data_IF_232324498976
#
_entry.id   IF_232324498976
#
_cell.length_a   1.000
_cell.length_b   1.000
_cell.length_c   1.000
_cell.angle_alpha   90.00
_cell.angle_beta   90.00
_cell.angle_gamma   90.00
#
_symmetry.space_group_name_H-M   'P 1'
#
loop_
_entity.id
_entity.type
_entity.pdbx_description
1 polymer ?
#
# COMPACT_ATOMS: atom_id res chain seq x y z
N UNK A 1 -13.97 -32.29 23.65
CA UNK A 1 -15.59 -32.51 23.51
C UNK A 1 -15.61 -32.06 21.74
N UNK A 2 -16.10 -33.15 21.07
CA UNK A 2 -15.65 -33.13 19.82
C UNK A 2 -16.99 -32.25 18.86
N UNK A 3 -16.95 -30.85 18.69
CA UNK A 3 -17.82 -29.65 17.89
C UNK A 3 -17.99 -30.87 16.56
N UNK A 4 -19.39 -31.25 16.79
CA UNK A 4 -20.49 -31.81 15.75
C UNK A 4 -19.99 -30.69 14.47
N UNK A 5 -19.51 -31.40 13.32
CA UNK A 5 -19.67 -30.75 12.21
C UNK A 5 -21.09 -30.08 11.58
N UNK A 6 -21.59 -28.63 12.41
CA UNK A 6 -22.50 -28.09 11.99
C UNK A 6 -23.31 -27.98 10.61
N UNK A 7 -24.13 -28.85 10.01
CA UNK A 7 -24.54 -28.72 8.39
C UNK A 7 -25.13 -28.08 8.52
N UNK A 8 -25.58 -26.55 9.20
CA UNK A 8 -26.02 -25.07 9.19
C UNK A 8 -25.13 -24.97 8.09
N UNK A 9 -25.67 -24.25 6.55
CA UNK A 9 -25.38 -23.51 5.30
C UNK A 9 -25.02 -21.72 5.81
N UNK A 10 -23.74 -21.52 6.38
CA UNK A 10 -23.31 -19.90 7.02
C UNK A 10 -23.64 -18.82 5.22
N UNK A 11 -23.96 -17.92 5.87
CA UNK A 11 -23.98 -16.61 4.58
C UNK A 11 -22.34 -16.38 4.57
N UNK A 12 -22.27 -15.85 3.19
CA UNK A 12 -20.65 -15.13 3.04
C UNK A 12 -20.52 -14.10 4.08
N UNK A 13 -21.23 -13.22 4.16
CA UNK A 13 -20.81 -12.32 5.46
C UNK A 13 -20.83 -13.08 6.82
N UNK A 14 -21.52 -14.02 7.16
CA UNK A 14 -21.17 -14.79 8.42
C UNK A 14 -19.55 -15.59 8.42
N UNK A 15 -19.05 -16.27 6.71
CA UNK A 15 -17.98 -16.31 6.93
C UNK A 15 -16.96 -15.44 6.86
N UNK A 16 -17.32 -13.99 6.23
CA UNK A 16 -16.40 -12.83 6.18
C UNK A 16 -16.09 -12.78 7.77
N UNK A 17 -17.08 -12.34 8.11
CA UNK A 17 -16.89 -11.84 9.52
C UNK A 17 -15.77 -12.94 10.86
N UNK A 18 -16.27 -14.51 10.49
CA UNK A 18 -15.48 -15.45 11.11
C UNK A 18 -13.27 -15.26 10.44
N UNK A 19 -13.68 -15.29 9.10
CA UNK A 19 -11.72 -15.04 9.15
C UNK A 19 -11.29 -13.55 9.65
N UNK A 20 -12.65 -12.37 9.28
CA UNK A 20 -12.05 -11.26 9.96
C UNK A 20 -11.49 -11.25 11.55
N UNK A 21 -12.61 -12.05 12.11
CA UNK A 21 -12.04 -12.33 13.53
C UNK A 21 -10.61 -13.05 13.89
N UNK A 22 -10.38 -13.53 12.68
CA UNK A 22 -8.78 -14.23 13.17
C UNK A 22 -7.70 -13.16 13.18
N UNK A 23 -8.37 -11.86 12.67
CA UNK A 23 -7.31 -11.13 13.19
C UNK A 23 -5.89 -10.93 12.74
N UNK A 24 -6.00 -10.93 11.61
CA UNK A 24 -5.07 -10.45 10.56
C UNK A 24 -4.48 -9.36 10.75
N UNK A 25 -3.32 -9.16 11.42
CA UNK A 25 -2.56 -8.03 11.29
C UNK A 25 -1.04 -8.10 10.98
N UNK A 26 -0.76 -7.23 10.30
CA UNK A 26 0.28 -6.97 9.33
C UNK A 26 1.86 -6.40 10.62
N UNK A 27 2.92 -6.48 10.46
CA UNK A 27 3.92 -6.64 11.56
C UNK A 27 4.18 -4.98 10.72
N UNK A 28 4.28 -4.41 12.12
CA UNK A 28 5.32 -2.87 11.50
C UNK A 28 6.93 -2.78 11.63
N UNK A 29 7.35 -2.51 10.96
CA UNK A 29 8.72 -2.73 10.79
C UNK A 29 9.54 -1.46 10.50
N UNK A 30 10.47 -1.01 11.32
CA UNK A 30 11.35 0.36 10.60
C UNK A 30 12.07 -0.09 9.80
N UNK A 31 12.08 0.77 8.34
CA UNK A 31 13.00 0.57 7.27
C UNK A 31 13.84 1.69 6.90
N UNK A 32 15.14 1.64 6.43
CA UNK A 32 15.51 2.58 5.97
C UNK A 32 14.93 3.75 5.06
N UNK A 33 14.88 5.02 5.04
CA UNK A 33 14.06 6.16 4.44
C UNK A 33 13.94 5.70 2.45
N UNK A 34 15.02 5.29 2.21
CA UNK A 34 15.76 5.04 0.94
C UNK A 34 14.66 3.84 0.26
N UNK A 35 14.89 3.07 1.39
CA UNK A 35 13.91 1.57 1.00
C UNK A 35 12.01 1.94 0.85
N UNK A 36 12.23 2.89 2.17
CA UNK A 36 10.20 3.02 1.88
C UNK A 36 9.39 3.43 0.75
N UNK A 37 10.18 4.29 -0.48
CA UNK A 37 9.23 4.26 -1.19
C UNK A 37 7.77 3.56 -2.11
N UNK A 38 6.64 3.59 -1.74
CA UNK A 38 5.68 3.12 -2.56
C UNK A 38 5.52 2.29 -0.68
N UNK A 39 6.01 2.31 0.42
CA UNK A 39 5.55 1.76 1.51
C UNK A 39 4.22 2.76 2.29
N UNK A 40 3.25 1.96 3.14
CA UNK A 40 2.43 2.73 3.34
C UNK A 40 2.95 2.57 5.17
N UNK A 41 2.77 4.03 5.36
CA UNK A 41 3.26 4.85 6.54
C UNK A 41 2.35 4.54 7.67
N UNK A 42 3.31 3.59 8.91
CA UNK A 42 1.95 2.99 9.83
C UNK A 42 2.29 3.91 11.31
N UNK A 43 2.97 5.08 11.13
CA UNK A 43 2.39 6.30 11.97
C UNK A 43 2.88 7.17 11.97
N UNK A 44 2.24 8.40 12.84
CA UNK A 44 2.64 9.60 12.10
C UNK A 44 4.04 10.38 12.19
N UNK A 45 4.60 10.74 11.31
CA UNK A 45 6.09 11.18 11.77
C UNK A 45 5.99 12.87 11.95
N UNK A 46 6.09 13.25 12.74
CA UNK A 46 5.86 14.37 13.94
C UNK A 46 7.44 14.54 13.50
N UNK A 47 7.65 16.11 13.32
CA UNK A 47 8.42 17.26 13.15
C UNK A 47 9.70 17.42 14.44
N UNK A 48 10.56 16.52 14.49
CA UNK A 48 11.46 16.85 15.96
C UNK A 48 11.59 18.34 15.88
N UNK A 49 12.17 18.58 14.48
CA UNK A 49 13.17 20.12 15.02
C UNK A 49 12.23 21.12 14.00
N UNK A 50 12.38 22.28 13.87
CA UNK A 50 11.58 23.29 13.12
C UNK A 50 12.59 22.94 12.19
N UNK A 51 11.68 23.54 10.94
CA UNK A 51 12.23 23.62 9.15
C UNK A 51 11.19 24.37 8.87
N UNK A 52 12.36 25.78 7.96
CA UNK A 52 13.83 25.90 8.47
C UNK A 52 14.35 25.80 9.71
N UNK A 53 15.65 25.45 10.16
CA UNK A 53 15.89 25.41 11.92
C UNK A 53 16.29 27.17 11.83
N UNK A 54 16.58 28.03 11.12
CA UNK A 54 17.06 29.29 10.95
C UNK A 54 16.50 30.08 9.73
N UNK A 55 16.59 31.56 10.08
CA UNK A 55 16.49 32.47 9.18
C UNK A 55 17.39 32.80 7.91
N UNK A 56 16.66 32.19 6.47
CA UNK A 56 17.83 32.26 5.54
C UNK A 56 17.56 32.66 4.22
N UNK A 57 18.22 32.95 3.66
CA UNK A 57 18.04 33.96 1.98
C UNK A 57 17.38 33.20 1.34
N UNK A 58 16.46 33.37 0.53
CA UNK A 58 15.79 32.58 -0.37
C UNK A 58 16.40 32.77 -1.72
N UNK A 59 17.14 33.70 -2.16
CA UNK A 59 17.99 33.84 -3.05
C UNK A 59 19.04 34.50 -3.16
N UNK A 60 20.11 35.01 -3.98
CA UNK A 60 21.18 35.42 -4.05
C UNK A 60 21.27 36.95 -4.04
N UNK A 61 22.51 37.65 -3.05
CA UNK A 61 21.89 38.96 -3.09
C UNK A 61 22.61 39.58 -1.93
N UNK A 62 21.91 40.65 -1.31
CA UNK A 62 22.21 41.29 -0.09
C UNK A 62 21.45 41.36 0.65
N UNK A 63 21.27 41.41 1.90
CA UNK A 63 20.87 41.23 3.39
C UNK A 63 20.85 42.54 3.86
N UNK A 64 20.19 43.75 3.75
CA UNK A 64 19.85 45.03 4.13
C UNK A 64 19.14 45.26 4.97
N UNK A 65 18.69 46.32 6.10
CA UNK A 65 17.67 46.74 6.36
C UNK A 65 16.59 47.71 5.62
N UNK A 66 15.35 47.05 5.89
CA UNK A 66 14.64 47.66 4.81
C UNK A 66 14.45 49.07 4.76
N UNK A 67 14.60 49.57 6.01
CA UNK A 67 14.53 51.29 6.41
C UNK A 67 15.52 51.77 5.54
N UNK A 68 16.97 51.14 4.85
CA UNK A 68 17.69 51.95 3.94
C UNK A 68 17.80 51.88 2.81
N UNK A 69 16.45 51.04 2.50
CA UNK A 69 15.98 50.88 0.86
C UNK A 69 14.94 51.02 0.54
N UNK A 70 13.94 51.43 1.63
CA UNK A 70 12.81 51.46 1.26
C UNK A 70 11.81 52.76 1.98
N UNK A 71 11.00 53.37 1.33
CA UNK A 71 10.39 54.50 2.04
C UNK A 71 10.99 55.57 2.19
N UNK A 72 11.85 56.51 1.22
CA UNK A 72 12.59 57.66 0.97
C UNK A 72 13.02 57.46 -0.55
N UNK A 73 12.92 59.09 -1.12
CA UNK A 73 13.79 59.46 -2.42
C UNK A 73 15.17 58.66 -2.78
N UNK A 74 15.44 57.52 -2.02
CA UNK A 74 16.74 57.02 -1.93
C UNK A 74 17.00 55.93 -2.65
N UNK A 75 16.59 55.76 -3.74
CA UNK A 75 16.84 54.84 -4.36
C UNK A 75 16.99 55.12 -6.15
N UNK A 76 18.15 55.11 -5.97
CA UNK A 76 19.14 54.26 -6.15
C UNK A 76 19.69 54.78 -4.43
N UNK A 77 19.84 53.71 -3.94
CA UNK A 77 20.80 53.61 -2.29
C UNK A 77 21.85 52.88 -2.16
N UNK A 78 23.56 53.38 -2.15
CA UNK A 78 24.52 52.89 -2.31
C UNK A 78 24.80 52.90 -0.66
N UNK A 79 25.18 51.13 -0.55
CA UNK A 79 25.80 50.73 1.11
C UNK A 79 27.09 49.82 0.67
N UNK A 80 27.88 49.97 1.88
CA UNK A 80 29.16 49.80 2.17
C UNK A 80 28.78 48.28 2.60
N UNK A 81 29.91 47.12 1.70
CA UNK A 81 29.43 45.81 1.98
C UNK A 81 30.24 45.22 3.18
N UNK A 82 30.00 44.76 4.02
CA UNK A 82 30.65 44.62 5.19
C UNK A 82 31.12 43.20 5.69
N UNK A 83 31.00 42.51 5.10
CA UNK A 83 30.60 40.58 4.69
C UNK A 83 30.03 39.73 3.77
N UNK A 84 30.27 39.25 3.72
CA UNK A 84 29.49 37.74 3.02
C UNK A 84 29.19 36.44 4.13
N UNK A 85 28.27 36.21 3.79
CA UNK A 85 27.36 35.18 4.40
C UNK A 85 27.08 33.97 3.68
N UNK A 86 27.92 32.59 3.52
CA UNK A 86 27.77 32.04 2.83
C UNK A 86 26.81 30.59 3.33
N UNK A 87 26.03 30.05 2.43
CA UNK A 87 25.61 28.59 3.31
C UNK A 87 26.50 27.40 3.61
N UNK A 88 26.16 26.85 5.10
CA UNK A 88 26.84 25.78 6.12
C UNK A 88 28.29 26.14 6.77
N UNK A 89 28.06 27.99 6.56
CA UNK A 89 29.07 28.17 7.84
C UNK A 89 27.61 29.06 8.96
N UNK A 90 28.45 29.54 9.85
CA UNK A 90 27.84 30.07 11.17
C UNK A 90 27.98 31.73 10.49
N UNK A 91 27.22 32.45 10.47
CA UNK A 91 27.12 33.96 10.38
C UNK A 91 26.02 34.30 11.47
N UNK A 92 26.63 34.00 12.43
CA UNK A 92 26.25 34.04 13.90
C UNK A 92 26.61 35.59 14.25
N UNK A 93 27.45 35.85 14.10
CA UNK A 93 28.36 37.24 14.36
C UNK A 93 28.12 37.98 13.51
N UNK A 94 27.86 37.87 12.34
CA UNK A 94 27.54 39.11 11.47
C UNK A 94 26.19 39.81 11.61
N UNK A 95 26.50 41.09 11.47
CA UNK A 95 25.38 42.25 11.65
C UNK A 95 25.24 43.10 10.61
N UNK A 96 23.91 43.82 9.99
CA UNK A 96 23.87 44.83 9.28
C UNK A 96 23.62 46.19 10.00
N UNK A 97 24.79 47.46 10.33
CA UNK A 97 24.56 47.91 10.26
C UNK A 97 23.78 49.08 9.82
N UNK A 98 23.37 50.35 10.55
CA UNK A 98 23.02 51.23 9.82
C UNK A 98 23.63 51.67 8.25
N UNK A 99 23.40 52.07 6.91
CA UNK A 99 24.50 51.97 5.81
C UNK A 99 25.13 51.01 5.29
N UNK A 100 24.92 50.07 5.96
CA UNK A 100 26.17 48.59 5.35
C UNK A 100 24.54 47.55 4.98
N UNK A 101 25.38 47.20 3.89
CA UNK A 101 24.91 45.10 4.24
C UNK A 101 25.93 43.65 3.91
N UNK A 102 25.14 42.86 3.74
CA UNK A 102 25.92 41.48 3.66
C UNK A 102 25.85 41.34 2.24
N UNK A 103 26.57 40.49 1.68
CA UNK A 103 26.50 39.94 1.37
C UNK A 103 26.00 38.50 0.91
N UNK A 104 24.95 38.39 0.67
CA UNK A 104 24.47 36.49 0.87
C UNK A 104 24.13 35.85 -0.13
N UNK A 105 24.47 34.80 -0.06
CA UNK A 105 24.22 33.46 -0.58
C UNK A 105 22.38 32.43 -0.24
N UNK A 106 21.83 32.30 -0.95
CA UNK A 106 21.00 31.71 -0.83
C UNK A 106 21.11 30.43 0.62
N UNK A 107 20.00 30.05 0.95
CA UNK A 107 20.30 28.89 2.22
C UNK A 107 21.25 29.48 3.14
N UNK A 108 21.93 30.47 2.93
CA UNK A 108 22.90 31.64 4.02
C UNK A 108 22.02 31.74 5.45
N UNK A 109 22.61 32.10 6.48
CA UNK A 109 22.12 32.31 8.33
C UNK A 109 22.06 34.10 7.73
N UNK A 110 21.05 34.34 7.77
CA UNK A 110 20.12 35.69 7.73
C UNK A 110 20.83 36.58 8.85
N UNK A 111 22.14 37.59 8.39
CA UNK A 111 22.88 38.28 9.55
C UNK A 111 22.04 39.14 10.58
N UNK A 112 22.27 39.61 11.91
CA UNK A 112 21.47 40.07 12.62
C UNK A 112 21.11 41.46 12.25
N UNK A 113 19.96 42.45 12.12
CA UNK A 113 19.41 43.37 11.81
C UNK A 113 18.90 43.62 10.17
N UNK A 114 19.45 42.24 9.94
CA UNK A 114 18.14 42.59 8.21
C UNK A 114 17.47 42.03 8.51
N UNK A 115 16.48 42.54 7.90
CA UNK A 115 14.90 42.38 7.19
C UNK A 115 15.01 41.94 6.03
N UNK A 116 15.23 42.63 5.15
CA UNK A 116 15.36 42.37 3.72
C UNK A 116 16.36 41.52 2.99
N UNK A 117 16.11 40.76 1.67
CA UNK A 117 17.04 40.32 1.15
C UNK A 117 17.12 40.63 -0.36
N UNK A 118 17.76 41.88 -1.01
CA UNK A 118 17.67 42.23 -2.26
C UNK A 118 18.57 41.28 -3.44
N UNK A 119 17.48 40.95 -4.11
CA UNK A 119 18.21 39.74 -4.84
C UNK A 119 19.35 40.80 -5.69
N UNK A 120 20.78 40.53 -6.28
CA UNK A 120 21.41 40.82 -6.58
C UNK A 120 21.18 41.51 -8.18
N UNK A 121 20.03 40.69 -8.91
CA UNK A 121 19.69 41.02 -10.58
C UNK A 121 19.12 42.64 -9.83
N UNK A 122 18.97 43.38 -8.51
CA UNK A 122 18.31 44.28 -8.58
C UNK A 122 19.08 45.34 -8.10
N UNK A 123 20.42 45.25 -8.55
CA UNK A 123 21.80 45.89 -7.59
C UNK A 123 22.86 46.00 -8.95
N UNK A 124 23.74 46.79 -8.32
CA UNK A 124 25.28 46.76 -8.96
C UNK A 124 26.11 45.13 -9.41
N UNK A 125 25.79 44.46 -8.66
CA UNK A 125 26.18 43.08 -9.26
C UNK A 125 27.00 42.69 -7.76
N UNK A 126 27.59 41.52 -7.47
CA UNK A 126 28.34 41.11 -6.46
C UNK A 126 29.48 41.90 -6.30
N UNK A 127 30.43 41.78 -5.18
CA UNK A 127 31.78 42.63 -4.98
C UNK A 127 32.53 41.23 -3.90
N UNK A 128 33.77 41.96 -4.35
CA UNK A 128 34.94 40.92 -3.90
C UNK A 128 35.69 41.63 -2.88
N UNK A 129 36.03 42.81 -2.56
CA UNK A 129 36.28 43.50 -1.66
C UNK A 129 35.45 44.07 -0.37
N UNK A 130 35.38 43.38 0.67
CA UNK A 130 34.46 43.53 1.92
C UNK A 130 34.73 44.27 2.84
N UNK A 131 34.47 45.71 3.22
CA UNK A 131 34.48 46.33 4.11
C UNK A 131 35.14 48.03 3.41
N UNK A 132 35.20 47.68 1.94
CA UNK A 132 35.97 48.99 1.12
C UNK A 132 35.08 49.07 0.00
N UNK A 133 34.00 47.74 -0.51
CA UNK A 133 33.73 47.78 -1.79
C UNK A 133 32.08 47.95 -1.39
N UNK A 134 31.39 49.22 -1.90
CA UNK A 134 29.78 49.24 -2.10
C UNK A 134 29.24 48.67 -3.43
N UNK A 135 27.67 48.51 -2.71
CA UNK A 135 26.94 47.85 -3.81
C UNK A 135 25.52 48.98 -3.64
N UNK A 136 25.12 49.29 -4.97
CA UNK A 136 24.26 50.25 -5.60
C UNK A 136 22.87 49.70 -5.58
N UNK A 137 21.90 49.72 -5.02
CA UNK A 137 20.61 48.89 -4.95
C UNK A 137 19.71 49.63 -5.90
N UNK A 138 19.68 49.07 -6.85
CA UNK A 138 18.52 49.97 -7.69
C UNK A 138 17.24 50.23 -7.86
N UNK A 139 17.02 49.10 -7.18
CA UNK A 139 15.33 48.94 -6.94
C UNK A 139 15.05 47.32 -5.63
N UNK A 140 14.07 47.67 -4.60
CA UNK A 140 13.78 46.68 -4.06
C UNK A 140 12.27 45.97 -3.91
N UNK A 141 11.98 44.92 -4.35
CA UNK A 141 10.60 44.67 -4.63
C UNK A 141 10.24 44.26 -2.83
N UNK A 142 8.60 44.16 -3.36
CA UNK A 142 7.87 43.49 -2.07
C UNK A 142 7.95 42.54 -1.14
N UNK A 143 8.81 41.54 -1.83
CA UNK A 143 8.51 40.46 -0.92
C UNK A 143 10.13 40.87 -0.24
N UNK A 144 10.21 39.77 1.20
CA UNK A 144 11.45 39.76 2.04
C UNK A 144 12.63 39.03 1.38
N UNK A 145 12.25 38.13 0.91
CA UNK A 145 13.15 36.69 0.29
C UNK A 145 13.89 36.14 1.34
N UNK A 146 13.17 36.26 2.58
CA UNK A 146 13.49 35.31 3.56
C UNK A 146 12.75 34.47 3.74
N UNK A 147 13.28 32.93 3.96
CA UNK A 147 12.96 32.19 4.39
C UNK A 147 12.82 31.61 6.18
N UNK A 148 11.73 32.52 6.84
CA UNK A 148 11.43 32.39 8.13
C UNK A 148 11.81 30.60 8.83
N UNK A 149 12.41 30.98 10.01
CA UNK A 149 12.58 29.62 10.71
C UNK A 149 11.25 28.85 11.11
N UNK A 150 10.98 27.75 11.08
CA UNK A 150 9.55 27.28 11.45
C UNK A 150 8.45 27.52 10.37
N UNK A 151 9.18 27.83 8.79
CA UNK A 151 8.00 28.06 7.91
C UNK A 151 7.43 27.28 7.66
N UNK A 152 8.17 25.83 7.12
CA UNK A 152 7.26 24.75 7.25
C UNK A 152 6.65 24.01 7.73
N UNK A 153 7.72 23.22 9.07
CA UNK A 153 7.27 22.86 10.40
C UNK A 153 7.53 23.73 11.73
N UNK A 154 7.15 23.54 12.46
CA UNK A 154 7.60 23.81 13.84
C UNK A 154 8.15 22.04 14.79
N UNK A 155 8.33 22.67 15.61
CA UNK A 155 8.45 20.83 16.18
C UNK A 155 7.19 20.68 17.36
N UNK A 156 7.32 19.17 17.05
CA UNK A 156 5.70 18.75 17.19
C UNK A 156 4.67 18.71 15.88
N UNK A 157 5.09 19.54 14.82
CA UNK A 157 3.85 19.16 13.90
C UNK A 157 4.27 17.77 13.03
N UNK A 158 2.83 17.21 12.86
CA UNK A 158 2.54 16.62 11.71
C UNK A 158 3.09 16.71 10.75
N UNK A 159 4.57 15.89 10.40
CA UNK A 159 4.97 16.35 9.07
C UNK A 159 4.29 15.20 7.83
N UNK A 160 3.87 14.08 8.46
CA UNK A 160 3.24 13.15 7.37
C UNK A 160 2.60 12.19 8.60
N UNK A 161 1.29 11.84 7.72
CA UNK A 161 0.45 11.08 8.43
C UNK A 161 0.19 9.84 8.15
N UNK A 162 -0.29 9.44 9.30
CA UNK A 162 -0.29 7.35 9.16
C UNK A 162 -1.01 7.35 7.97
N UNK A 163 -0.58 6.15 7.38
CA UNK A 163 -1.58 5.82 6.24
C UNK A 163 -0.88 6.24 4.41
N UNK A 164 -0.08 7.01 5.12
CA UNK A 164 0.52 8.03 4.06
C UNK A 164 0.99 7.06 2.79
N UNK A 165 0.90 6.73 1.68
CA UNK A 165 1.72 5.86 1.03
C UNK A 165 2.73 7.10 0.56
N UNK A 166 4.32 6.51 0.66
CA UNK A 166 5.72 7.21 0.76
C UNK A 166 5.99 7.26 -0.57
N UNK A 167 6.01 8.50 -1.19
CA UNK A 167 6.44 9.18 -2.85
C UNK A 167 7.89 9.47 -2.32
N UNK A 168 8.76 10.10 -3.76
CA UNK A 168 10.36 10.27 -3.76
C UNK A 168 10.19 11.38 -2.74
N UNK A 169 8.91 12.70 -2.68
CA UNK A 169 9.05 13.58 -1.85
C UNK A 169 8.82 13.41 -0.54
N UNK A 170 7.87 12.79 -0.02
CA UNK A 170 7.96 12.59 1.20
C UNK A 170 9.11 11.70 1.89
N UNK A 171 10.06 11.35 1.25
CA UNK A 171 11.43 10.47 1.33
C UNK A 171 12.19 12.02 1.59
N UNK A 172 12.13 12.48 0.35
CA UNK A 172 13.13 14.01 1.04
C UNK A 172 12.62 14.55 1.69
N UNK A 173 11.28 14.75 2.15
CA UNK A 173 10.69 15.56 3.37
C UNK A 173 11.75 14.72 4.74
N UNK A 174 11.63 13.38 4.98
CA UNK A 174 11.66 12.57 5.90
C UNK A 174 13.11 13.09 5.94
N UNK A 175 14.28 12.77 5.43
CA UNK A 175 15.43 13.52 5.07
C UNK A 175 15.91 14.48 5.30
N UNK A 176 15.56 15.28 5.12
CA UNK A 176 15.44 17.07 5.30
C UNK A 176 15.02 17.36 7.32
N UNK A 177 13.96 15.90 7.73
CA UNK A 177 13.22 16.42 9.33
C UNK A 177 15.01 15.60 9.97
N UNK A 178 15.93 14.82 9.25
CA UNK A 178 16.87 14.15 9.90
C UNK A 178 16.53 12.71 10.03
N UNK A 179 15.64 12.31 9.63
CA UNK A 179 15.14 10.85 9.72
C UNK A 179 15.96 9.72 8.79
N UNK A 180 16.43 8.47 9.53
CA UNK A 180 17.11 8.18 9.41
C UNK A 180 15.96 6.80 8.44
N UNK A 181 15.06 6.58 8.91
CA UNK A 181 14.35 5.05 9.41
C UNK A 181 12.96 5.69 9.37
N UNK A 182 11.51 5.35 8.96
CA UNK A 182 10.45 4.76 9.13
C UNK A 182 9.74 3.42 9.25
N UNK A 183 8.79 4.18 10.18
CA UNK A 183 7.99 2.26 10.35
C UNK A 183 7.21 2.43 9.47
N UNK A 184 6.91 1.53 8.62
CA UNK A 184 5.79 1.01 7.64
C UNK A 184 5.16 0.10 8.18
N UNK A 185 3.87 0.54 7.49
CA UNK A 185 2.43 -0.84 7.84
C UNK A 185 3.57 -1.94 6.93
N UNK A 186 2.86 -3.13 7.37
CA UNK A 186 4.24 -4.13 7.42
C UNK A 186 4.13 -4.80 5.93
N UNK A 187 4.73 -6.24 5.93
CA UNK A 187 4.75 -7.08 5.31
C UNK A 187 3.73 -8.13 5.84
N UNK A 188 2.97 -8.82 5.66
CA UNK A 188 1.80 -9.85 5.85
C UNK A 188 2.59 -10.93 4.57
N UNK A 189 3.24 -12.08 5.33
CA UNK A 189 3.66 -13.10 4.89
C UNK A 189 2.72 -14.06 4.67
N UNK A 190 1.85 -14.59 3.84
CA UNK A 190 1.36 -15.38 3.32
C UNK A 190 1.60 -16.36 2.43
N UNK A 191 1.32 -17.94 3.39
CA UNK A 191 1.93 -19.19 2.59
C UNK A 191 0.44 -19.40 1.40
N UNK A 192 0.94 -20.22 0.73
CA UNK A 192 0.20 -20.66 0.08
C UNK A 192 0.38 -22.79 -0.53
N UNK A 193 -0.78 -23.38 -0.34
CA UNK A 193 -0.79 -24.41 -0.31
C UNK A 193 -1.70 -25.39 -1.04
N UNK A 194 -1.29 -25.83 -1.84
CA UNK A 194 -2.37 -27.07 -2.95
C UNK A 194 -1.95 -28.22 -2.37
N UNK A 195 -3.45 -29.05 -2.20
CA UNK A 195 -3.19 -30.43 -1.99
C UNK A 195 -3.90 -31.26 -3.53
N UNK A 196 -3.55 -32.25 -3.28
CA UNK A 196 -3.93 -33.30 -4.08
C UNK A 196 -3.25 -34.69 -4.77
N UNK A 197 -3.07 -35.46 -4.93
CA UNK A 197 -2.38 -36.71 -5.01
C UNK A 197 -2.32 -36.54 -6.70
N UNK A 198 -2.97 -35.89 -7.41
CA UNK A 198 -2.92 -35.63 -8.43
C UNK A 198 -2.18 -34.20 -8.94
N UNK A 199 -1.74 -33.27 -8.13
CA UNK A 199 -1.07 -31.86 -8.53
C UNK A 199 0.29 -32.21 -8.64
N UNK A 200 1.03 -31.50 -9.71
CA UNK A 200 2.21 -31.57 -10.05
C UNK A 200 2.55 -30.31 -9.96
N UNK A 201 3.74 -30.03 -9.97
CA UNK A 201 4.40 -28.59 -10.26
C UNK A 201 4.83 -28.30 -11.51
N UNK A 202 5.38 -27.37 -12.03
CA UNK A 202 5.80 -27.09 -13.28
C UNK A 202 6.78 -27.33 -13.91
N UNK A 203 7.74 -27.43 -13.29
CA UNK A 203 8.73 -28.73 -13.72
C UNK A 203 8.95 -30.02 -13.48
N UNK A 204 7.58 -30.62 -13.09
CA UNK A 204 7.50 -32.25 -13.35
C UNK A 204 7.04 -32.41 -14.46
N UNK A 205 6.82 -33.58 -14.84
CA UNK A 205 6.24 -34.02 -15.85
C UNK A 205 4.83 -34.88 -15.92
N UNK A 206 3.81 -34.42 -15.83
CA UNK A 206 2.00 -34.76 -15.28
C UNK A 206 2.19 -36.36 -16.08
N UNK A 207 1.16 -37.48 -15.49
CA UNK A 207 1.29 -38.33 -16.03
C UNK A 207 -0.42 -38.59 -15.99
N UNK A 208 -0.81 -39.92 -16.71
CA UNK A 208 -1.96 -40.06 -16.93
C UNK A 208 -3.15 -39.88 -15.24
N UNK A 209 -4.07 -38.96 -15.37
CA UNK A 209 -5.00 -38.53 -14.02
C UNK A 209 -3.78 -37.68 -13.30
N UNK A 210 -3.04 -36.74 -13.77
CA UNK A 210 -2.17 -35.84 -13.10
C UNK A 210 -2.27 -34.82 -14.15
N UNK A 211 -2.19 -33.43 -12.73
CA UNK A 211 -2.18 -32.49 -13.49
C UNK A 211 -1.48 -30.79 -12.83
N UNK A 212 -1.04 -29.77 -13.98
CA UNK A 212 -0.24 -28.83 -13.03
C UNK A 212 -0.95 -28.06 -11.68
N UNK A 213 0.13 -27.65 -11.17
CA UNK A 213 -1.12 -26.74 -9.84
C UNK A 213 -1.19 -25.36 -10.96
N UNK A 214 -2.33 -25.10 -10.75
CA UNK A 214 -3.01 -23.79 -11.11
C UNK A 214 -3.26 -22.78 -9.92
N UNK A 215 -3.64 -23.42 -8.92
CA UNK A 215 -3.96 -22.39 -7.82
C UNK A 215 -2.96 -21.32 -7.14
N UNK A 216 -2.15 -22.03 -6.79
CA UNK A 216 -0.74 -21.36 -6.36
C UNK A 216 -0.38 -20.16 -7.23
N UNK A 217 -0.11 -20.79 -7.82
CA UNK A 217 0.82 -19.76 -8.61
C UNK A 217 -0.38 -18.41 -8.93
N UNK A 218 -1.56 -18.72 -9.42
CA UNK A 218 -2.47 -17.63 -9.43
C UNK A 218 -3.00 -16.67 -8.39
N UNK A 219 -2.84 -17.64 -7.00
CA UNK A 219 -3.42 -16.68 -5.91
C UNK A 219 -1.95 -15.94 -5.70
N UNK A 220 -0.81 -16.48 -5.60
CA UNK A 220 0.47 -15.77 -5.55
C UNK A 220 0.56 -14.52 -6.35
N UNK A 221 0.32 -14.61 -7.40
CA UNK A 221 0.41 -13.69 -8.16
C UNK A 221 -0.19 -12.16 -7.80
N UNK A 222 -1.66 -12.24 -7.45
CA UNK A 222 -2.52 -11.27 -6.91
C UNK A 222 -1.95 -10.84 -5.43
N UNK A 223 -1.74 -11.70 -4.37
CA UNK A 223 -1.30 -11.24 -3.28
C UNK A 223 -0.25 -10.31 -3.17
N UNK A 224 1.14 -11.20 -4.17
CA UNK A 224 2.05 -10.08 -4.51
C UNK A 224 1.69 -8.41 -5.13
N UNK A 225 1.03 -8.56 -5.97
CA UNK A 225 0.26 -7.51 -6.59
C UNK A 225 -0.41 -6.68 -5.51
N UNK A 226 -0.83 -7.25 -4.05
CA UNK A 226 -1.26 -6.58 -2.81
C UNK A 226 -0.54 -6.35 -1.99
N UNK A 227 0.66 -6.20 -2.66
CA UNK A 227 1.92 -6.40 -1.75
C UNK A 227 2.23 -7.34 -0.09
N UNK A 228 1.76 -8.11 -0.68
CA UNK A 228 2.04 -9.59 0.67
C UNK A 228 3.20 -10.20 -0.12
N UNK A 229 4.00 -10.69 0.62
CA UNK A 229 5.12 -11.43 0.87
C UNK A 229 4.62 -12.89 0.53
N UNK A 230 5.05 -13.54 -0.59
CA UNK A 230 4.47 -15.04 -0.40
C UNK A 230 5.19 -16.54 -0.31
N UNK A 231 5.15 -17.12 -0.20
CA UNK A 231 5.58 -18.68 0.68
C UNK A 231 4.75 -19.56 -0.10
N UNK A 232 5.56 -20.40 -1.17
CA UNK A 232 4.85 -21.06 -2.03
C UNK A 232 5.43 -22.88 -1.76
N UNK A 233 4.34 -23.25 -0.41
CA UNK A 233 4.66 -24.37 -0.28
C UNK A 233 4.13 -25.67 -1.58
N UNK A 234 4.98 -26.43 -1.41
CA UNK A 234 5.03 -27.62 -2.71
C UNK A 234 3.67 -28.33 -3.05
N UNK A 235 2.55 -28.57 -3.64
CA UNK A 235 1.77 -29.50 -3.51
C UNK A 235 2.15 -30.47 -3.00
N UNK A 236 0.79 -30.87 -1.96
CA UNK A 236 1.13 -31.89 -0.97
C UNK A 236 0.00 -33.03 -0.81
N UNK A 237 0.47 -34.42 -1.46
CA UNK A 237 -0.19 -35.68 -1.68
C UNK A 237 -1.63 -35.82 -0.57
N UNK A 238 -2.61 -36.65 -1.17
CA UNK A 238 -3.79 -36.79 0.05
C UNK A 238 -3.01 -37.87 1.23
N UNK A 239 -2.24 -37.27 1.92
CA UNK A 239 -1.79 -38.21 3.25
C UNK A 239 -1.56 -36.86 4.24
N UNK A 240 -2.50 -37.31 5.50
CA UNK A 240 -2.78 -36.08 6.21
C UNK A 240 -1.58 -36.31 7.14
N UNK A 241 -0.51 -37.00 7.16
CA UNK A 241 0.71 -36.53 7.93
C UNK A 241 1.44 -35.94 7.32
N UNK A 242 1.74 -35.49 6.34
CA UNK A 242 2.71 -35.06 4.82
C UNK A 242 1.79 -33.70 4.65
N UNK A 243 0.84 -33.53 5.28
CA UNK A 243 -0.12 -32.24 4.93
C UNK A 243 0.06 -31.77 6.08
N UNK A 244 -0.32 -32.05 6.99
CA UNK A 244 0.48 -31.29 8.83
C UNK A 244 1.67 -31.19 8.81
N UNK A 245 2.99 -31.90 8.33
CA UNK A 245 3.67 -31.40 8.21
C UNK A 245 4.43 -30.10 7.17
N UNK A 246 3.65 -30.05 5.93
CA UNK A 246 3.89 -29.09 5.19
C UNK A 246 3.26 -27.28 5.83
N UNK A 247 1.96 -27.83 6.32
CA UNK A 247 1.60 -26.67 7.54
C UNK A 247 2.12 -26.36 8.58
N UNK A 248 3.09 -26.98 8.87
CA UNK A 248 4.02 -26.49 10.02
C UNK A 248 4.72 -25.64 9.18
N UNK A 249 5.56 -26.25 8.23
CA UNK A 249 6.61 -25.33 7.87
C UNK A 249 6.09 -24.26 7.03
N UNK A 250 4.92 -24.01 6.78
CA UNK A 250 3.87 -22.62 6.28
C UNK A 250 4.41 -21.97 7.30
N UNK A 251 3.61 -22.52 9.25
CA UNK A 251 3.21 -21.90 10.06
C UNK A 251 4.81 -20.92 10.57
N UNK A 252 5.41 -21.70 10.27
CA UNK A 252 7.14 -20.98 10.89
C UNK A 252 7.20 -19.98 10.36
N UNK A 253 7.36 -19.66 8.94
CA UNK A 253 7.63 -18.47 7.91
C UNK A 253 6.50 -17.69 7.87
N UNK A 254 5.12 -17.75 8.27
CA UNK A 254 3.82 -16.95 7.69
C UNK A 254 3.12 -16.39 8.56
N UNK A 255 2.32 -15.46 8.51
CA UNK A 255 1.85 -14.97 9.28
C UNK A 255 0.00 -15.43 8.89
N UNK A 256 0.02 -16.10 7.69
CA UNK A 256 -1.32 -16.65 7.44
C UNK A 256 -1.26 -17.79 6.26
N UNK A 257 -2.12 -18.61 6.63
CA UNK A 257 -1.92 -20.01 5.30
C UNK A 257 -2.80 -19.72 4.77
N UNK A 258 -3.10 -20.66 3.58
CA UNK A 258 -4.14 -20.24 2.52
C UNK A 258 -3.80 -21.84 1.75
N UNK A 259 -4.69 -22.21 2.06
CA UNK A 259 -4.95 -23.87 1.70
C UNK A 259 -5.96 -23.89 0.23
N UNK A 260 -5.29 -24.57 -0.78
CA UNK A 260 -6.37 -25.18 -1.87
C UNK A 260 -6.45 -26.48 -1.97
N UNK A 261 -8.18 -26.93 -1.98
CA UNK A 261 -8.02 -28.78 -2.19
C UNK A 261 -7.99 -29.36 -0.88
N UNK A 262 -8.65 -30.56 -0.69
CA UNK A 262 -8.71 -31.28 0.08
C UNK A 262 -9.96 -31.06 1.26
N UNK A 263 -11.12 -30.20 0.89
CA UNK A 263 -12.06 -29.74 2.25
C UNK A 263 -13.35 -29.80 1.45
N UNK A 264 -13.78 -30.68 0.68
CA UNK A 264 -14.61 -30.72 -0.03
C UNK A 264 -15.51 -31.93 1.20
N UNK A 265 -16.66 -32.72 0.78
CA UNK A 265 -18.04 -32.95 1.76
C UNK A 265 -17.24 -34.60 1.82
N UNK A 266 -16.28 -34.86 0.71
CA UNK A 266 -15.79 -36.05 0.86
C UNK A 266 -15.09 -36.82 2.76
N UNK A 267 -14.79 -38.11 2.37
CA UNK A 267 -14.60 -38.37 4.13
C UNK A 267 -12.82 -38.66 4.37
N UNK A 268 -12.18 -38.57 3.02
CA UNK A 268 -10.85 -38.62 2.75
C UNK A 268 -10.11 -37.40 2.65
N UNK A 269 -10.79 -35.95 2.88
CA UNK A 269 -10.21 -34.52 2.39
C UNK A 269 -9.23 -34.65 3.35
N UNK A 270 -7.99 -34.81 3.14
CA UNK A 270 -6.57 -34.50 3.65
C UNK A 270 -6.64 -33.16 4.49
N UNK A 271 -7.03 -32.09 3.93
CA UNK A 271 -6.90 -30.91 4.96
C UNK A 271 -7.31 -30.92 6.11
N UNK A 272 -8.72 -31.20 5.86
CA UNK A 272 -9.84 -32.05 6.85
C UNK A 272 -9.03 -32.50 7.69
N UNK A 273 -8.60 -33.83 7.81
CA UNK A 273 -7.76 -34.95 8.43
C UNK A 273 -6.59 -34.28 9.25
N UNK A 274 -5.70 -33.45 8.13
CA UNK A 274 -4.86 -32.73 9.08
C UNK A 274 -5.28 -31.60 10.03
N UNK A 275 -6.53 -31.13 10.08
CA UNK A 275 -6.64 -30.18 10.63
C UNK A 275 -7.66 -30.74 11.69
N UNK A 276 -7.82 -31.52 11.94
CA UNK A 276 -9.09 -32.41 12.94
C UNK A 276 -8.79 -31.88 14.60
N UNK A 277 -7.64 -31.39 14.64
CA UNK A 277 -7.21 -31.25 16.43
C UNK A 277 -7.16 -30.27 16.57
N UNK A 278 -7.18 -29.28 15.43
CA UNK A 278 -7.27 -27.39 15.92
C UNK A 278 -8.04 -26.95 15.26
N UNK A 279 -8.45 -25.46 15.86
CA UNK A 279 -9.31 -24.66 16.10
C UNK A 279 -9.92 -24.45 14.88
N UNK A 280 -10.06 -25.25 13.74
CA UNK A 280 -10.52 -24.64 12.19
C UNK A 280 -12.21 -25.67 12.04
N UNK A 281 -12.98 -24.53 11.51
CA UNK A 281 -13.99 -24.72 11.20
C UNK A 281 -13.94 -24.99 9.58
N UNK A 282 -14.57 -25.85 9.16
CA UNK A 282 -15.24 -26.34 8.24
C UNK A 282 -16.77 -25.75 7.48
N UNK A 283 -17.22 -24.97 6.53
CA UNK A 283 -18.72 -24.58 6.38
C UNK A 283 -19.16 -24.96 4.87
N UNK A 284 -20.05 -25.25 4.81
CA UNK A 284 -21.43 -24.91 3.66
C UNK A 284 -21.73 -23.35 3.83
N UNK A 285 -21.02 -22.45 2.80
CA UNK A 285 -20.93 -21.37 2.61
C UNK A 285 -22.24 -21.45 1.50
N UNK A 286 -23.22 -20.05 1.77
CA UNK A 286 -24.26 -20.19 0.64
C UNK A 286 -23.49 -18.85 -0.71
N UNK A 287 -22.87 -19.33 -1.64
CA UNK A 287 -22.71 -19.09 -2.67
C UNK A 287 -21.99 -20.04 -3.80
N UNK A 288 -22.56 -19.88 -4.85
CA UNK A 288 -21.70 -20.91 -6.07
C UNK A 288 -20.95 -19.71 -6.88
N UNK A 289 -20.01 -20.23 -7.53
CA UNK A 289 -19.34 -21.76 -6.99
C UNK A 289 -18.52 -21.06 -5.97
N UNK A 290 -17.84 -22.67 -4.87
CA UNK A 290 -17.29 -22.31 -3.89
C UNK A 290 -17.60 -22.47 -2.70
N UNK A 291 -19.23 -23.60 -2.37
CA UNK A 291 -19.78 -23.82 -1.65
C UNK A 291 -18.84 -24.37 -0.30
N UNK A 292 -17.69 -25.45 -0.17
CA UNK A 292 -17.25 -26.01 1.26
C UNK A 292 -16.10 -24.71 1.25
N UNK A 293 -15.81 -24.36 2.23
CA UNK A 293 -14.85 -22.94 2.95
C UNK A 293 -14.54 -23.50 4.45
N UNK A 294 -13.36 -23.28 4.87
CA UNK A 294 -12.96 -23.86 6.38
C UNK A 294 -12.40 -22.32 6.37
N UNK A 295 -12.16 -21.99 7.85
CA UNK A 295 -11.10 -21.26 8.31
C UNK A 295 -11.38 -21.22 10.00
N UNK A 296 -9.47 -20.73 10.29
CA UNK A 296 -9.36 -21.14 11.73
C UNK A 296 -8.04 -20.68 12.44
N UNK A 297 -7.31 -21.53 13.12
CA UNK A 297 -6.47 -21.27 13.68
C UNK A 297 -5.70 -22.94 13.53
N UNK A 298 -4.17 -22.75 12.49
CA UNK A 298 -3.01 -24.23 12.81
C UNK A 298 -2.07 -23.63 13.48
N UNK A 299 -2.23 -24.15 15.15
CA UNK A 299 -1.51 -23.78 16.09
C UNK A 299 -1.75 -22.63 16.42
N UNK A 300 -0.94 -21.24 16.48
CA UNK A 300 -1.26 -19.80 16.44
C UNK A 300 -1.83 -19.44 15.15
N UNK A 301 -1.27 -19.80 14.01
CA UNK A 301 -1.35 -19.06 12.93
C UNK A 301 -2.62 -19.21 12.13
N UNK A 302 -3.52 -17.98 11.67
CA UNK A 302 -4.42 -18.08 10.59
C UNK A 302 -4.22 -18.65 9.78
N UNK A 303 -5.20 -19.80 9.34
CA UNK A 303 -5.34 -20.68 8.15
C UNK A 303 -6.63 -19.99 7.57
N UNK A 304 -6.94 -20.60 6.20
CA UNK A 304 -8.28 -20.08 5.49
C UNK A 304 -7.99 -21.29 4.24
N UNK A 305 -8.95 -22.09 4.32
CA UNK A 305 -9.24 -23.04 3.66
C UNK A 305 -10.23 -22.95 2.26
N UNK A 306 -9.49 -22.81 1.01
CA UNK A 306 -10.37 -22.51 -0.01
C UNK A 306 -10.43 -24.18 -1.28
N UNK A 307 -11.27 -24.50 -1.67
CA UNK A 307 -12.16 -24.94 -2.70
C UNK A 307 -11.10 -25.01 -3.73
N UNK A 308 -10.78 -26.80 -4.24
CA UNK A 308 -9.60 -27.36 -5.34
C UNK A 308 -9.96 -27.23 -6.59
N UNK A 309 -11.07 -26.45 -6.95
CA UNK A 309 -11.33 -26.14 -8.57
C UNK A 309 -10.83 -24.54 -8.76
N UNK A 310 -10.00 -24.59 -9.79
CA UNK A 310 -9.37 -23.20 -9.87
C UNK A 310 -10.49 -22.06 -10.09
N UNK A 311 -11.78 -22.36 -10.88
CA UNK A 311 -12.65 -21.09 -10.71
C UNK A 311 -13.20 -20.88 -9.51
N UNK A 312 -13.67 -22.23 -8.55
CA UNK A 312 -13.87 -21.52 -7.06
C UNK A 312 -13.14 -21.45 -6.07
N UNK A 313 -12.11 -21.62 -6.21
CA UNK A 313 -10.73 -21.17 -5.74
C UNK A 313 -10.05 -19.54 -5.96
N UNK A 314 -10.28 -18.82 -6.68
CA UNK A 314 -10.20 -17.31 -7.41
C UNK A 314 -11.74 -16.81 -6.89
N UNK A 315 -12.81 -17.17 -6.96
CA UNK A 315 -13.91 -16.65 -6.56
C UNK A 315 -13.91 -16.60 -4.88
N UNK A 316 -13.53 -17.34 -4.46
CA UNK A 316 -13.31 -17.51 -2.69
C UNK A 316 -12.08 -16.72 -2.76
N UNK A 317 -11.18 -16.71 -2.92
CA UNK A 317 -10.00 -16.06 -2.48
C UNK A 317 -10.44 -14.35 -3.13
N UNK A 318 -11.05 -14.12 -3.93
CA UNK A 318 -11.40 -12.72 -3.85
C UNK A 318 -12.57 -12.24 -2.81
N UNK A 319 -13.11 -13.30 -2.14
CA UNK A 319 -14.20 -13.02 -1.46
C UNK A 319 -14.00 -13.53 0.20
N UNK A 320 -12.60 -13.78 0.14
CA UNK A 320 -12.61 -14.30 1.92
C UNK A 320 -11.00 -13.81 2.18
N UNK A 321 -10.12 -14.54 0.89
CA UNK A 321 -8.38 -14.12 1.69
C UNK A 321 -8.23 -12.81 0.94
N UNK A 322 -8.49 -11.47 0.15
CA UNK A 322 -7.85 -11.00 -0.76
C UNK A 322 -8.49 -9.70 0.15
N UNK A 323 -9.79 -9.07 0.87
CA UNK A 323 -10.79 -8.49 1.66
C UNK A 323 -9.24 -8.43 3.08
N UNK A 324 -9.60 -9.59 3.71
CA UNK A 324 -8.86 -9.49 5.24
C UNK A 324 -7.48 -9.30 4.54
N UNK A 325 -6.28 -9.93 3.61
CA UNK A 325 -5.21 -9.26 3.31
C UNK A 325 -5.24 -7.63 2.80
N UNK A 326 -5.74 -7.48 2.34
CA UNK A 326 -5.72 -6.03 2.38
C UNK A 326 -5.99 -5.04 2.83
N UNK A 327 -7.13 -5.49 3.97
CA UNK A 327 -7.04 -4.76 5.15
C UNK A 327 -6.09 -4.90 6.32
N UNK A 328 -5.30 -6.32 6.33
CA UNK A 328 -4.53 -5.93 7.38
C UNK A 328 -2.79 -5.54 6.90
N UNK A 329 -2.69 -4.99 4.96
CA UNK A 329 -1.41 -4.53 4.92
C UNK A 329 -2.42 -2.44 4.70
N UNK A 330 -3.50 -2.60 5.15
CA UNK A 330 -3.68 -0.75 5.53
C UNK A 330 -3.71 -0.13 4.24
N UNK A 331 -3.41 -1.26 2.80
CA UNK A 331 -3.44 -0.54 1.57
C UNK A 331 -4.44 -0.01 0.66
N UNK A 332 -5.29 0.92 0.49
CA UNK A 332 -6.68 1.43 0.08
C UNK A 332 -6.61 1.26 -1.69
N UNK A 333 -5.70 1.01 -1.79
CA UNK A 333 -5.27 0.07 -3.48
C UNK A 333 -5.47 -0.87 -3.76
N UNK A 334 -5.15 -2.07 -2.53
CA UNK A 334 -5.26 -3.47 -2.42
C UNK A 334 -6.79 -3.67 -2.21
N UNK A 335 -7.63 -2.65 -2.41
CA UNK A 335 -9.18 -2.97 -2.11
C UNK A 335 -9.39 -2.82 -3.39
N UNK A 336 -10.72 -3.66 -3.51
CA UNK A 336 -11.69 -3.90 -5.17
C UNK A 336 -12.42 -2.70 -4.79
N UNK A 337 -12.92 -1.87 -5.75
CA UNK A 337 -13.48 -1.25 -6.31
C UNK A 337 -14.53 -1.50 -6.64
N UNK A 338 -16.18 -2.04 -5.80
CA UNK A 338 -17.10 -2.48 -6.68
C UNK A 338 -17.97 -1.08 -6.96
N UNK A 339 -18.46 -1.67 -8.23
CA UNK A 339 -19.32 -0.78 -8.78
C UNK A 339 -20.81 -1.68 -10.13
N UNK A 340 -21.49 -1.27 -10.24
CA UNK A 340 -22.60 -1.60 -10.50
C UNK A 340 -22.63 -1.56 -12.27
N UNK A 341 -22.83 -2.95 -13.22
CA UNK A 341 -22.65 -3.49 -14.60
C UNK A 341 -24.05 -3.91 -14.70
N UNK A 342 -24.34 -3.68 -16.12
CA UNK A 342 -25.25 -4.07 -16.86
C UNK A 342 -24.93 -5.31 -17.49
N UNK A 343 -25.27 -6.26 -16.94
CA UNK A 343 -24.77 -7.63 -17.61
C UNK A 343 -25.42 -7.74 -18.77
N UNK A 344 -25.05 -8.64 -19.73
CA UNK A 344 -25.43 -9.10 -20.97
C UNK A 344 -25.05 -10.65 -21.01
N UNK A 345 -26.08 -11.55 -21.38
CA UNK A 345 -25.43 -12.92 -21.48
C UNK A 345 -26.81 -13.91 -20.47
N UNK A 346 -26.08 -14.76 -20.33
CA UNK A 346 -27.29 -16.34 -19.64
C UNK A 346 -27.15 -15.99 -18.11
N UNK A 347 -27.63 -14.89 -17.54
CA UNK A 347 -27.46 -15.15 -16.12
C UNK A 347 -29.20 -16.25 -15.51
N UNK A 348 -29.54 -16.99 -16.53
CA UNK A 348 -31.19 -17.45 -16.65
C UNK A 348 -31.27 -18.69 -15.39
N UNK A 349 -30.67 -19.08 -13.82
CA UNK A 349 -31.42 -19.88 -13.13
C UNK A 349 -31.50 -19.07 -12.01
N UNK A 350 -32.91 -19.55 -11.56
CA UNK A 350 -33.40 -19.37 -10.49
C UNK A 350 -31.99 -20.05 -9.74
N UNK A 351 -31.85 -19.11 -8.54
CA UNK A 351 -31.01 -19.67 -7.06
C UNK A 351 -31.16 -19.30 -5.47
N UNK A 352 -31.54 -19.67 -4.88
CA UNK A 352 -31.42 -19.27 -3.38
C UNK A 352 -30.17 -19.14 -3.05
N UNK A 353 -28.85 -19.24 -3.24
CA UNK A 353 -27.99 -18.56 -3.12
C UNK A 353 -27.25 -17.64 -4.29
N UNK A 354 -26.48 -16.53 -3.35
CA UNK A 354 -25.31 -15.54 -4.53
C UNK A 354 -24.67 -16.82 -5.35
N UNK A 355 -24.77 -16.38 -6.81
CA UNK A 355 -23.71 -16.67 -7.44
C UNK A 355 -23.07 -15.64 -7.92
N UNK A 356 -21.46 -15.73 -8.43
CA UNK A 356 -20.46 -15.34 -8.35
C UNK A 356 -20.17 -15.99 -10.02
N UNK A 357 -20.22 -14.93 -10.65
CA UNK A 357 -20.00 -15.21 -12.05
C UNK A 357 -18.48 -14.61 -12.47
N UNK A 358 -18.15 -15.39 -13.28
CA UNK A 358 -16.34 -15.25 -14.29
C UNK A 358 -17.31 -13.84 -15.04
N UNK A 359 -16.27 -12.17 -15.46
CA UNK A 359 -16.80 -11.87 -16.26
C UNK A 359 -16.09 -10.85 -17.14
N UNK A 360 -16.02 -10.74 -18.45
CA UNK A 360 -15.68 -9.56 -19.40
C UNK A 360 -16.55 -8.08 -19.04
N UNK A 361 -15.23 -7.46 -18.41
CA UNK A 361 -15.87 -5.90 -17.45
C UNK A 361 -15.31 -5.15 -18.60
N UNK A 362 -16.63 -4.76 -19.33
CA UNK A 362 -15.94 -2.81 -20.34
C UNK A 362 -17.01 -1.66 -20.06
N UNK A 363 -16.02 -1.23 -19.34
CA UNK A 363 -17.24 0.32 -18.96
C UNK A 363 -18.27 -0.10 -17.87
N UNK A 364 -19.11 0.58 -18.54
CA UNK A 364 -20.64 0.10 -17.33
C UNK A 364 -21.28 -1.16 -18.21
N UNK A 365 -20.56 -2.09 -18.85
CA UNK A 365 -21.28 -3.50 -19.18
C UNK A 365 -20.09 -4.83 -18.95
N UNK A 366 -21.18 -5.88 -19.02
CA UNK A 366 -20.33 -7.24 -18.23
C UNK A 366 -20.56 -8.13 -19.27
N UNK A 367 -20.09 -9.05 -19.94
CA UNK A 367 -20.32 -10.06 -20.63
C UNK A 367 -20.03 -11.31 -19.71
N UNK A 368 -20.85 -12.08 -18.87
CA UNK A 368 -20.45 -13.22 -18.39
C UNK A 368 -20.70 -14.70 -19.09
N UNK A 369 -19.79 -15.60 -17.72
CA UNK A 369 -20.23 -17.23 -18.14
C UNK A 369 -20.17 -17.77 -16.94
N UNK A 370 -20.89 -18.85 -16.94
CA UNK A 370 -21.09 -19.82 -15.84
C UNK A 370 -20.09 -21.15 -16.25
N UNK A 371 -19.31 -20.94 -17.52
CA UNK A 371 -17.95 -22.13 -17.52
C UNK A 371 -17.01 -22.07 -16.15
N UNK A 372 -16.84 -23.25 -15.81
CA UNK A 372 -15.61 -24.05 -14.72
C UNK A 372 -14.38 -23.60 -15.59
N UNK A 373 -14.31 -23.66 -16.96
CA UNK A 373 -12.98 -23.91 -17.66
C UNK A 373 -11.85 -22.65 -17.91
N UNK A 374 -10.71 -23.12 -17.49
CA UNK A 374 -9.53 -22.42 -17.39
C UNK A 374 -9.34 -21.62 -18.66
N UNK A 375 -9.95 -21.60 -19.99
CA UNK A 375 -10.21 -21.02 -21.08
C UNK A 375 -11.26 -19.49 -20.39
N UNK A 376 -12.30 -19.67 -19.55
CA UNK A 376 -13.14 -18.85 -19.13
C UNK A 376 -12.66 -18.27 -18.15
N UNK A 377 -11.73 -18.72 -17.08
CA UNK A 377 -11.35 -18.11 -16.21
C UNK A 377 -10.30 -17.08 -16.72
N UNK A 378 -9.18 -17.49 -18.05
CA UNK A 378 -8.43 -17.08 -18.54
C UNK A 378 -9.05 -15.41 -19.07
N UNK A 379 -10.05 -15.49 -19.75
CA UNK A 379 -10.50 -14.66 -20.18
C UNK A 379 -11.14 -13.71 -19.46
N UNK A 380 -11.73 -13.87 -18.40
CA UNK A 380 -11.88 -12.64 -17.31
C UNK A 380 -11.28 -11.78 -17.00
N UNK A 381 -11.67 -10.49 -16.74
CA UNK A 381 -11.44 -9.69 -16.26
C UNK A 381 -11.59 -8.80 -14.85
N UNK A 382 -12.89 -9.88 -14.17
CA UNK A 382 -13.51 -9.26 -13.06
C UNK A 382 -14.34 -10.76 -12.81
N UNK A 383 -15.60 -10.47 -11.81
CA UNK A 383 -16.36 -10.99 -11.39
C UNK A 383 -17.47 -9.91 -11.04
N UNK A 384 -18.83 -10.86 -11.54
CA UNK A 384 -19.96 -10.32 -10.78
C UNK A 384 -21.38 -11.05 -10.51
N UNK A 385 -21.48 -10.29 -9.05
CA UNK A 385 -22.37 -11.11 -8.17
C UNK A 385 -24.22 -10.79 -8.89
N UNK A 386 -24.50 -12.14 -8.72
CA UNK A 386 -26.12 -12.24 -8.72
C UNK A 386 -26.47 -12.16 -7.84
N UNK A 387 -27.52 -11.48 -6.98
CA UNK A 387 -28.15 -11.77 -5.46
C UNK A 387 -29.23 -13.50 -5.86
N UNK A 388 -29.79 -13.73 -5.41
CA UNK A 388 -30.23 -15.00 -4.86
C UNK A 388 -31.64 -14.30 -5.45
N UNK A 389 -32.55 -15.16 -6.49
CA UNK A 389 -33.82 -14.89 -6.95
C UNK A 389 -34.72 -16.07 -7.22
N UNK A 390 -35.44 -15.38 -6.34
CA UNK A 390 -36.56 -16.51 -6.24
C UNK A 390 -37.59 -17.07 -8.36
N UNK A 391 -37.24 -15.92 -9.17
CA UNK A 391 -37.79 -15.82 -10.36
C UNK A 391 -36.33 -15.95 -11.11
N UNK A 392 -36.61 -16.26 -12.86
CA UNK A 392 -35.43 -16.67 -13.71
C UNK A 392 -34.92 -14.66 -14.02
N UNK A 393 -33.81 -14.82 -13.31
CA UNK A 393 -33.38 -13.41 -13.27
C UNK A 393 -33.79 -12.63 -15.02
N UNK A 394 -33.78 -11.39 -14.88
CA UNK A 394 -33.78 -10.80 -16.96
C UNK A 394 -32.78 -10.98 -17.47
N UNK A 395 -33.06 -11.25 -19.03
CA UNK A 395 -31.48 -11.74 -19.72
C UNK A 395 -30.73 -10.40 -19.62
N UNK A 396 -31.03 -9.48 -18.99
CA UNK A 396 -30.44 -7.82 -19.04
C UNK A 396 -30.64 -7.30 -17.59
N UNK A 397 -29.42 -7.35 -16.58
CA UNK A 397 -29.67 -6.75 -15.21
C UNK A 397 -28.66 -5.67 -14.71
N UNK A 398 -29.00 -5.00 -13.90
CA UNK A 398 -27.65 -4.15 -12.91
C UNK A 398 -27.37 -5.70 -11.89
N UNK A 399 -26.17 -5.51 -11.67
CA UNK A 399 -25.12 -6.50 -10.62
C UNK A 399 -24.06 -5.88 -10.32
N UNK A 400 -23.96 -5.80 -9.19
CA UNK A 400 -22.47 -6.08 -8.39
C UNK A 400 -21.28 -6.13 -8.83
N UNK A 401 -20.20 -5.41 -9.11
CA UNK A 401 -18.96 -6.01 -9.59
C UNK A 401 -17.88 -5.09 -9.50
N UNK A 402 -16.36 -6.19 -9.76
CA UNK A 402 -15.20 -5.83 -9.41
C UNK A 402 -14.74 -6.58 -11.01
N UNK A 403 -13.42 -5.17 -11.11
CA UNK A 403 -12.25 -5.65 -11.78
C UNK A 403 -10.97 -6.29 -10.88
N UNK A 404 -10.50 -7.49 -11.55
CA UNK A 404 -8.92 -7.67 -11.14
C UNK A 404 -7.84 -6.98 -11.48
N UNK A 405 -8.16 -5.89 -12.36
CA UNK A 405 -7.05 -4.80 -12.89
C UNK A 405 -7.43 -3.33 -11.60
N UNK A 406 -6.85 -3.21 -10.25
CA UNK A 406 -6.75 -2.03 -9.74
C UNK A 406 -5.21 -1.63 -9.88
N UNK A 407 -4.70 -0.93 -11.06
CA UNK A 407 -3.65 0.10 -10.89
C UNK A 407 -3.30 0.87 -10.17
N UNK A 408 -2.82 0.31 -8.84
CA UNK A 408 -2.54 1.38 -8.48
C UNK A 408 -1.29 0.69 -7.76
N UNK A 409 -0.08 1.80 -7.72
CA UNK A 409 1.14 1.19 -7.71
C UNK A 409 1.59 1.14 -6.02
N UNK A 410 0.61 0.26 -5.81
CA UNK A 410 1.57 -0.62 -4.56
C UNK A 410 2.76 -1.03 -4.60
N UNK A 411 3.43 -1.10 -3.27
CA UNK A 411 5.07 -1.83 -4.12
C UNK A 411 4.62 -3.12 -3.71
N UNK A 412 5.11 -3.51 -5.15
CA UNK A 412 5.17 -5.25 -5.52
C UNK A 412 5.85 -5.93 -4.49
N UNK A 413 4.82 -7.13 -3.80
CA UNK A 413 5.37 -8.13 -2.63
C UNK A 413 6.51 -8.66 -3.00
N UNK A 414 7.30 -10.20 -2.42
CA UNK A 414 8.37 -10.65 -3.19
C UNK A 414 7.99 -12.40 -2.53
N UNK A 415 8.34 -12.92 -3.61
CA UNK A 415 8.90 -14.64 -2.74
C UNK A 415 9.77 -14.49 -1.37
N UNK A 416 9.70 -15.04 -0.41
CA UNK A 416 10.59 -15.80 0.87
C UNK A 416 10.56 -17.08 0.97
#
# INVERSE_FOLDING_TARGET
MRRTVNSATCSVDEHRCAIADLGLAAQVRAVPIGSAVGAVLAEDVVAERVLPAFDNSAVDGFAVRRTDVIGSPRLPATLTVSARSVAGRSSTELSVPPGECVQIMTGAVLPRGADLVVPVEQTSGFVTSFGSDTVTICSSGSKSNIRRRASDFDAGDVAIRAGTVLTPAQVGLLAALGRTHVRIGSTLTVAVLSTGSEIRCAEETPTLGECFDANSPMIAADLLRCGADVHLESAVSDDAEACRAALARCAAVADVIVTTGGISAGTEEVVRLALADHDVTFASVAVRPGKPQGCGRFDEIPIICLPGNPVSALISYELFVRPVVASALQDPAAERTVRTVRVRGDVTSASSTPRVLLGFIDGADAEVTQSHSMRALAAANGLVVVPPCDSLPQATGHYPAWTFDSRTASRPGRYV
#
